data_IF_421992503872
#
_entry.id   IF_421992503872
#
_cell.length_a   1.000
_cell.length_b   1.000
_cell.length_c   1.000
_cell.angle_alpha   90.00
_cell.angle_beta   90.00
_cell.angle_gamma   90.00
#
_symmetry.space_group_name_H-M   'P 1'
#
loop_
_entity.id
_entity.type
_entity.pdbx_description
1 polymer ?
#
# COMPACT_ATOMS: atom_id res chain seq x y z
N UNK A 1 -15.39 -12.42 10.60
CA UNK A 1 -15.36 -12.73 9.38
C UNK A 1 -14.65 -13.57 8.46
N UNK A 2 -13.81 -14.15 8.65
CA UNK A 2 -13.56 -15.26 7.73
C UNK A 2 -14.29 -16.29 7.67
N UNK A 3 -14.98 -17.00 8.38
CA UNK A 3 -16.03 -18.05 8.09
C UNK A 3 -17.48 -17.63 7.83
N UNK A 4 -17.46 -15.84 7.91
CA UNK A 4 -18.68 -15.46 6.87
C UNK A 4 -18.82 -15.66 5.74
N UNK A 5 -19.88 -15.66 4.80
CA UNK A 5 -20.94 -15.57 3.99
C UNK A 5 -20.90 -14.19 3.39
N UNK A 6 -21.22 -14.01 2.41
CA UNK A 6 -21.38 -11.85 1.63
C UNK A 6 -22.98 -11.82 2.85
N UNK A 7 -23.24 -12.51 2.90
CA UNK A 7 -25.08 -12.07 3.13
C UNK A 7 -24.85 -12.03 4.87
N UNK A 8 -23.92 -12.32 5.26
CA UNK A 8 -23.10 -12.69 7.08
C UNK A 8 -22.63 -10.76 6.93
N UNK A 9 -21.69 -11.18 6.15
CA UNK A 9 -20.74 -9.57 6.16
C UNK A 9 -21.59 -8.34 6.29
N UNK A 10 -22.55 -8.43 5.03
CA UNK A 10 -23.66 -6.97 4.68
C UNK A 10 -24.55 -6.63 6.19
N UNK A 11 -25.07 -8.13 6.54
CA UNK A 11 -25.81 -8.13 7.68
C UNK A 11 -25.41 -7.07 9.45
N UNK A 12 -23.68 -7.75 9.25
CA UNK A 12 -22.95 -7.10 10.11
C UNK A 12 -23.19 -5.78 9.71
N UNK A 13 -22.55 -5.57 8.72
CA UNK A 13 -22.85 -3.89 8.26
C UNK A 13 -23.63 -2.72 8.53
N UNK A 14 -24.88 -3.94 8.07
CA UNK A 14 -26.49 -3.05 8.29
C UNK A 14 -26.60 -2.52 9.69
N UNK A 15 -26.32 -3.53 10.37
CA UNK A 15 -26.35 -3.35 11.92
C UNK A 15 -25.78 -2.33 12.16
N UNK A 16 -24.35 -2.23 12.10
CA UNK A 16 -23.57 -0.81 12.54
C UNK A 16 -23.89 0.35 11.80
N UNK A 17 -24.53 0.35 10.85
CA UNK A 17 -25.24 1.44 9.95
C UNK A 17 -26.61 1.79 10.89
N UNK A 18 -27.59 0.88 11.34
CA UNK A 18 -28.68 1.18 12.08
C UNK A 18 -29.64 1.14 10.96
N UNK A 19 -29.66 0.18 9.48
CA UNK A 19 -30.56 0.05 9.00
C UNK A 19 -31.57 -1.23 8.96
N UNK A 20 -31.87 -1.49 9.87
CA UNK A 20 -32.57 -2.53 10.21
C UNK A 20 -33.89 -2.82 9.79
N UNK A 21 -34.66 -1.39 9.77
CA UNK A 21 -35.56 -1.51 9.04
C UNK A 21 -35.54 -1.33 7.25
N UNK A 22 -34.72 -1.46 6.91
CA UNK A 22 -34.48 -1.80 5.10
C UNK A 22 -33.75 -3.04 4.72
N UNK A 23 -33.19 -3.84 5.97
CA UNK A 23 -32.38 -4.66 5.80
C UNK A 23 -32.92 -6.05 4.81
N UNK A 24 -33.77 -6.27 4.76
CA UNK A 24 -34.53 -7.52 4.19
C UNK A 24 -34.24 -6.99 2.81
N UNK A 25 -35.01 -5.70 2.63
CA UNK A 25 -35.09 -4.99 0.94
C UNK A 25 -33.33 -5.19 0.27
N UNK A 26 -32.58 -4.76 1.37
CA UNK A 26 -31.19 -4.30 0.49
C UNK A 26 -30.44 -6.02 0.62
N UNK A 27 -30.43 -6.62 1.57
CA UNK A 27 -29.93 -8.16 1.21
C UNK A 27 -30.86 -9.12 0.47
N UNK A 28 -31.80 -8.61 -0.48
CA UNK A 28 -32.28 -9.46 -1.15
C UNK A 28 -31.65 -8.64 -2.71
N UNK A 29 -30.89 -7.73 -2.61
CA UNK A 29 -31.06 -6.69 -4.44
C UNK A 29 -29.32 -6.84 -4.56
N UNK A 30 -28.76 -6.76 -2.70
CA UNK A 30 -27.36 -6.66 -2.69
C UNK A 30 -26.23 -7.82 -3.81
N UNK A 31 -25.29 -7.50 -3.69
CA UNK A 31 -24.15 -8.76 -4.01
C UNK A 31 -23.20 -8.35 -3.38
N UNK A 32 -22.63 -9.11 -2.28
CA UNK A 32 -21.75 -9.34 -1.41
C UNK A 32 -20.86 -10.50 -1.88
N UNK A 33 -19.50 -10.17 -2.18
CA UNK A 33 -18.60 -11.29 -2.68
C UNK A 33 -16.87 -10.82 -1.86
N UNK A 34 -17.56 -12.37 -0.58
CA UNK A 34 -16.34 -12.04 0.01
C UNK A 34 -14.83 -12.51 -0.65
N UNK A 35 -13.87 -11.80 -0.24
CA UNK A 35 -12.60 -11.86 -0.53
C UNK A 35 -11.24 -12.06 0.42
N UNK A 36 -10.67 -12.78 0.65
CA UNK A 36 -9.82 -13.79 1.43
C UNK A 36 -8.11 -12.95 1.03
N UNK A 37 -8.12 -12.54 1.50
CA UNK A 37 -6.10 -12.10 1.01
C UNK A 37 -5.42 -12.51 1.80
N UNK A 38 -4.70 -13.82 1.91
CA UNK A 38 -4.13 -13.78 3.14
C UNK A 38 -2.65 -13.24 3.52
N UNK A 39 -2.31 -12.42 2.07
CA UNK A 39 -0.85 -11.57 1.99
C UNK A 39 -1.49 -10.18 1.94
N UNK A 40 -2.62 -9.73 1.86
CA UNK A 40 -2.78 -8.28 1.67
C UNK A 40 -1.96 -7.31 2.77
N UNK A 41 -1.56 -7.65 4.08
CA UNK A 41 -0.60 -7.14 5.26
C UNK A 41 1.02 -7.29 4.78
N UNK A 42 1.25 -8.30 3.69
CA UNK A 42 2.54 -8.50 3.86
C UNK A 42 3.56 -7.72 3.92
N UNK A 43 3.32 -7.09 3.23
CA UNK A 43 4.38 -6.17 2.75
C UNK A 43 4.82 -5.43 4.34
N UNK A 44 4.12 -4.94 5.03
CA UNK A 44 4.30 -4.62 6.48
C UNK A 44 4.00 -5.26 7.87
N UNK A 45 5.07 -6.60 7.04
CA UNK A 45 5.42 -7.73 8.81
C UNK A 45 7.07 -7.25 8.57
N UNK A 46 7.44 -7.11 9.76
CA UNK A 46 8.40 -6.91 10.60
C UNK A 46 9.55 -7.08 9.86
N UNK A 47 10.29 -6.34 9.66
CA UNK A 47 11.81 -6.53 8.65
C UNK A 47 13.14 -6.23 8.99
N UNK A 48 14.12 -6.57 8.68
CA UNK A 48 15.53 -5.97 8.78
C UNK A 48 16.09 -5.52 7.53
N UNK A 49 17.36 -4.65 7.66
CA UNK A 49 18.13 -4.52 6.58
C UNK A 49 18.15 -5.50 5.96
N UNK A 50 18.05 -5.62 4.60
CA UNK A 50 18.37 -6.59 3.93
C UNK A 50 17.11 -8.02 3.28
N UNK A 51 16.37 -8.00 4.00
CA UNK A 51 14.84 -8.72 3.80
C UNK A 51 14.51 -8.67 2.30
N UNK A 52 14.64 -7.43 1.94
CA UNK A 52 14.57 -7.06 0.37
C UNK A 52 15.26 -6.77 -0.36
N UNK A 53 15.55 -7.10 -1.64
CA UNK A 53 16.58 -6.71 -2.44
C UNK A 53 16.41 -5.76 -2.99
N UNK A 54 17.55 -5.13 -2.69
CA UNK A 54 17.82 -3.94 -4.05
C UNK A 54 17.14 -4.11 -5.31
N UNK A 55 16.92 -2.99 -5.96
CA UNK A 55 15.85 -2.65 -7.36
C UNK A 55 16.85 -3.29 -8.45
N UNK A 56 17.81 -3.03 -8.27
CA UNK A 56 19.02 -3.51 -9.49
C UNK A 56 20.22 -3.99 -8.56
N UNK A 57 20.34 -5.56 -8.45
CA UNK A 57 21.45 -5.62 -6.87
C UNK A 57 22.81 -5.74 -7.68
N UNK A 58 23.63 -4.75 -7.25
CA UNK A 58 24.74 -4.63 -7.61
C UNK A 58 25.83 -5.90 -8.76
N UNK A 59 25.23 -7.23 -7.96
CA UNK A 59 25.86 -8.58 -8.53
C UNK A 59 25.59 -8.70 -9.78
N UNK A 60 24.20 -7.84 -10.42
CA UNK A 60 23.52 -8.33 -11.62
C UNK A 60 24.03 -6.67 -12.74
N UNK A 61 23.92 -7.49 -13.98
CA UNK A 61 23.87 -6.64 -15.17
C UNK A 61 22.55 -6.78 -15.90
N UNK A 62 21.31 -7.42 -15.88
CA UNK A 62 20.48 -7.53 -16.37
C UNK A 62 19.25 -8.45 -15.78
N UNK A 63 19.43 -8.46 -15.00
CA UNK A 63 18.21 -8.19 -13.47
C UNK A 63 17.54 -7.41 -12.52
N UNK A 64 16.56 -7.15 -12.61
CA UNK A 64 16.09 -6.49 -11.98
C UNK A 64 14.31 -6.88 -10.61
N UNK A 65 14.71 -6.24 -9.88
CA UNK A 65 13.56 -6.60 -8.92
C UNK A 65 12.42 -5.28 -8.76
N UNK A 66 11.04 -5.80 -9.11
CA UNK A 66 10.07 -4.11 -9.10
C UNK A 66 8.83 -4.32 -8.11
N UNK A 67 8.25 -3.16 -7.79
CA UNK A 67 7.37 -3.85 -6.70
C UNK A 67 7.12 -3.60 -5.07
N UNK A 68 6.16 -4.06 -4.50
CA UNK A 68 6.49 -4.11 -3.15
C UNK A 68 7.43 -4.40 -2.07
N UNK A 69 8.33 -5.66 -2.95
CA UNK A 69 9.04 -6.08 -1.99
C UNK A 69 10.65 -6.22 -2.13
N UNK A 70 10.86 -4.72 -3.13
CA UNK A 70 11.83 -4.48 -3.99
C UNK A 70 12.39 -3.41 -2.74
N UNK A 71 13.50 -3.14 -2.61
CA UNK A 71 14.26 -1.84 -1.26
C UNK A 71 14.15 -0.30 -2.40
N UNK A 72 13.96 0.52 -1.78
CA UNK A 72 13.84 1.81 -2.07
C UNK A 72 14.16 3.38 -1.09
N UNK A 73 15.14 3.69 -0.92
CA UNK A 73 14.85 4.28 0.70
C UNK A 73 13.94 5.41 0.53
N UNK A 74 13.57 5.82 1.61
CA UNK A 74 12.84 6.79 1.83
C UNK A 74 10.86 7.13 1.51
N UNK A 75 10.56 5.88 0.25
CA UNK A 75 9.56 5.85 -0.32
C UNK A 75 8.97 4.26 0.67
N UNK A 76 7.53 4.46 0.65
CA UNK A 76 6.69 3.53 1.27
C UNK A 76 5.97 2.72 0.44
N UNK A 77 5.59 1.70 0.50
CA UNK A 77 4.93 0.37 -0.09
C UNK A 77 3.55 0.94 0.73
N UNK A 78 2.66 -0.19 -0.01
CA UNK A 78 1.28 0.24 0.04
C UNK A 78 0.44 1.21 -0.44
N UNK A 79 1.38 1.71 -1.51
CA UNK A 79 1.14 2.83 -2.65
C UNK A 79 1.91 2.17 -4.28
N UNK A 80 0.68 2.89 -5.41
CA UNK A 80 1.06 2.60 -6.63
C UNK A 80 2.47 3.26 -6.91
N UNK A 81 2.88 4.56 -5.87
CA UNK A 81 4.03 5.20 -6.43
C UNK A 81 5.00 4.36 -6.23
N UNK A 82 5.34 3.48 -5.10
CA UNK A 82 6.46 2.57 -4.95
C UNK A 82 6.99 1.62 -6.09
N UNK A 83 5.92 1.04 -6.73
CA UNK A 83 6.02 0.67 -7.86
C UNK A 83 6.43 0.94 -9.09
N UNK A 84 5.75 2.08 -9.28
CA UNK A 84 6.33 2.72 -10.58
C UNK A 84 7.90 3.39 -10.37
N UNK A 85 7.73 3.47 -9.22
CA UNK A 85 9.42 4.48 -8.84
C UNK A 85 10.72 3.17 -8.87
N UNK A 86 10.15 1.93 -8.33
CA UNK A 86 11.38 0.90 -8.61
C UNK A 86 11.03 0.23 -9.98
N UNK A 87 10.06 0.38 -10.76
CA UNK A 87 10.21 0.21 -12.23
C UNK A 87 11.15 1.42 -12.93
N UNK A 88 10.98 2.78 -12.61
CA UNK A 88 11.46 3.80 -13.41
C UNK A 88 13.30 3.58 -13.11
N UNK A 89 13.14 3.13 -11.64
CA UNK A 89 15.29 2.67 -11.10
C UNK A 89 15.21 1.61 -11.94
N UNK A 90 14.67 0.83 -12.43
CA UNK A 90 15.12 -0.58 -13.00
C UNK A 90 15.55 -0.14 -14.19
N UNK A 91 14.47 0.19 -14.80
CA UNK A 91 14.87 0.85 -16.26
C UNK A 91 15.97 1.74 -16.66
N UNK A 92 15.94 3.00 -15.54
CA UNK A 92 17.17 3.98 -16.09
C UNK A 92 18.39 3.08 -15.49
N UNK A 93 18.49 2.34 -14.50
CA UNK A 93 20.00 1.56 -14.25
C UNK A 93 20.32 0.58 -14.94
N UNK A 94 19.28 -0.42 -15.89
CA UNK A 94 19.36 -1.69 -16.53
C UNK A 94 19.84 -1.11 -18.30
N UNK A 95 19.41 0.11 -18.32
CA UNK A 95 19.32 0.83 -19.72
C UNK A 95 20.55 2.38 -19.82
N UNK A 96 21.40 1.88 -19.04
CA UNK A 96 21.91 3.33 -18.61
C UNK A 96 21.72 4.66 -18.75
N UNK A 97 20.31 5.42 -18.71
CA UNK A 97 19.45 6.23 -18.94
C UNK A 97 19.95 7.31 -17.87
N UNK A 98 21.08 8.45 -17.90
CA UNK A 98 21.15 9.88 -17.78
C UNK A 98 20.16 10.51 -16.88
N UNK A 99 19.34 9.76 -15.70
CA UNK A 99 18.35 10.73 -15.28
C UNK A 99 17.57 9.84 -14.08
N UNK A 100 17.29 10.74 -12.99
CA UNK A 100 17.39 10.23 -11.69
C UNK A 100 15.74 9.60 -11.83
N UNK A 101 15.48 9.09 -10.79
CA UNK A 101 13.56 8.89 -10.15
C UNK A 101 13.14 10.21 -10.17
N UNK A 102 11.93 10.11 -10.09
CA UNK A 102 11.35 11.77 -9.79
C UNK A 102 11.47 12.03 -8.38
N UNK A 103 11.56 13.08 -8.09
CA UNK A 103 12.01 13.30 -6.99
C UNK A 103 10.91 12.86 -5.76
N UNK A 104 10.92 12.96 -4.28
CA UNK A 104 10.23 12.49 -3.66
C UNK A 104 9.24 13.92 -2.89
N UNK A 105 8.68 14.47 -2.03
CA UNK A 105 8.31 15.42 -1.56
C UNK A 105 8.61 15.29 -0.22
N UNK A 106 9.49 15.91 0.33
CA UNK A 106 10.21 15.92 1.78
C UNK A 106 8.66 17.26 2.87
N UNK A 107 7.66 16.77 3.22
CA UNK A 107 7.18 17.45 3.96
C UNK A 107 7.68 17.27 5.39
N UNK A 108 8.63 16.25 5.58
CA UNK A 108 8.38 16.42 7.30
C UNK A 108 9.96 17.31 7.44
N UNK A 109 10.66 17.88 6.19
CA UNK A 109 11.33 19.22 6.62
C UNK A 109 10.90 20.42 6.63
N UNK A 110 9.72 20.49 6.13
CA UNK A 110 8.56 21.64 6.03
C UNK A 110 8.23 21.97 7.08
N UNK A 111 9.27 23.47 7.72
CA UNK A 111 8.71 23.84 8.77
C UNK A 111 7.09 24.32 8.90
N UNK A 112 6.24 24.90 8.22
CA UNK A 112 4.65 24.92 8.41
C UNK A 112 4.18 23.63 8.31
N UNK A 113 4.66 22.11 7.69
CA UNK A 113 3.82 21.26 7.84
C UNK A 113 4.06 20.08 9.13
N UNK A 114 5.76 20.89 9.88
CA UNK A 114 5.44 20.03 10.94
C UNK A 114 5.09 20.76 12.21
N UNK A 115 4.81 22.53 12.03
CA UNK A 115 4.16 23.29 13.13
C UNK A 115 2.39 22.21 13.07
N UNK A 116 1.66 22.24 11.59
CA UNK A 116 0.47 21.89 11.32
C UNK A 116 0.35 20.65 12.19
N UNK A 117 1.84 19.38 11.79
CA UNK A 117 1.49 18.22 12.75
C UNK A 117 1.49 18.05 14.02
N UNK A 118 2.27 18.80 14.61
CA UNK A 118 2.19 19.20 16.12
C UNK A 118 1.20 19.43 16.53
N UNK A 119 0.25 20.73 15.93
CA UNK A 119 -1.37 21.41 16.29
C UNK A 119 -2.20 20.36 16.44
N UNK A 120 -2.15 19.22 15.61
CA UNK A 120 -2.61 17.76 15.17
C UNK A 120 -2.96 17.00 16.22
N UNK A 121 -1.37 16.82 16.47
CA UNK A 121 -1.09 15.46 17.86
C UNK A 121 -1.54 16.12 18.85
N UNK A 122 -1.70 17.45 19.21
CA UNK A 122 -1.96 17.75 20.63
C UNK A 122 -3.55 18.76 20.26
N UNK A 123 -4.61 18.09 19.39
CA UNK A 123 -6.33 17.56 19.20
C UNK A 123 -6.44 16.78 20.35
#
# INVERSE_FOLDING_TARGET
MADCTGEEIMTELLSHLKFDSAREQILKECICIPCMLPYITSQFLTRGPGDRPQVVPEITSNLAFIGQFAEVPDDVVFTVEYSVRTAQTAVYKLLNIDKEPTPMYHGDHHPGVLFDAMKTMLR
#
